data_IF_350893112385
#
_entry.id   IF_350893112385
#
_cell.length_a   1.000
_cell.length_b   1.000
_cell.length_c   1.000
_cell.angle_alpha   90.00
_cell.angle_beta   90.00
_cell.angle_gamma   90.00
#
_symmetry.space_group_name_H-M   'P 1'
#
loop_
_entity.id
_entity.type
_entity.pdbx_description
1 polymer ?
#
# COMPACT_ATOMS: atom_id res chain seq x y z
N UNK A 1 0.71 -7.74 -2.02
CA UNK A 1 1.53 -7.97 -1.01
C UNK A 1 2.88 -8.11 -0.98
N UNK A 2 3.18 -9.35 -1.66
CA UNK A 2 4.23 -10.05 -2.48
C UNK A 2 5.02 -9.47 -3.31
N UNK A 3 4.57 -8.44 -4.34
CA UNK A 3 5.11 -8.00 -5.24
C UNK A 3 5.63 -6.62 -4.99
N UNK A 4 5.48 -6.27 -3.42
CA UNK A 4 5.77 -5.16 -2.81
C UNK A 4 6.47 -4.94 -1.74
N UNK A 5 6.99 -6.48 -1.20
CA UNK A 5 7.67 -6.64 0.19
C UNK A 5 6.79 -5.92 1.62
N UNK A 6 5.51 -6.22 1.01
CA UNK A 6 4.71 -5.68 2.24
C UNK A 6 3.98 -6.96 3.16
N UNK A 7 4.48 -7.42 4.78
CA UNK A 7 3.61 -8.79 5.12
C UNK A 7 2.59 -8.18 5.74
N UNK A 8 1.64 -9.56 6.49
CA UNK A 8 0.82 -8.87 7.13
C UNK A 8 1.21 -8.81 8.58
N UNK A 9 0.91 -7.70 9.39
CA UNK A 9 0.40 -6.61 9.86
C UNK A 9 1.69 -5.79 10.39
N UNK A 10 1.99 -5.53 8.90
CA UNK A 10 3.07 -3.99 8.87
C UNK A 10 2.42 -2.84 8.94
N UNK A 11 2.99 -2.11 9.42
CA UNK A 11 2.12 -0.82 9.40
C UNK A 11 2.50 0.11 7.77
N UNK A 12 0.84 0.37 7.89
CA UNK A 12 1.20 1.26 6.36
C UNK A 12 0.20 2.67 6.66
N UNK A 13 0.69 3.70 5.87
CA UNK A 13 0.00 4.36 5.41
C UNK A 13 -0.87 4.66 4.32
N UNK A 14 -2.48 5.09 4.44
CA UNK A 14 -3.23 4.67 3.00
C UNK A 14 -3.35 6.48 2.71
N UNK A 15 -3.29 6.89 1.50
CA UNK A 15 -3.53 8.38 1.44
C UNK A 15 -4.73 8.29 -0.35
N UNK A 16 -5.64 8.99 0.17
CA UNK A 16 -6.84 9.47 -0.56
C UNK A 16 -6.52 10.10 -1.38
N UNK A 17 -6.52 9.71 -3.00
CA UNK A 17 -6.76 10.78 -3.71
C UNK A 17 -8.11 11.70 -4.10
N UNK A 18 -9.24 11.18 -3.50
CA UNK A 18 -10.26 11.63 -3.87
C UNK A 18 -10.66 12.82 -2.88
N UNK A 19 -10.50 12.53 -1.43
CA UNK A 19 -10.44 13.58 -0.25
C UNK A 19 -9.61 14.17 0.75
N UNK A 20 -8.40 13.84 -0.04
CA UNK A 20 -6.70 13.80 0.34
C UNK A 20 -6.80 13.46 1.77
N UNK A 21 -7.41 12.65 2.78
CA UNK A 21 -7.29 11.85 4.04
C UNK A 21 -5.56 11.24 3.77
N UNK A 22 -5.25 11.35 4.94
CA UNK A 22 -3.77 10.12 5.50
C UNK A 22 -4.06 9.84 6.67
N UNK A 23 -3.89 8.65 6.34
CA UNK A 23 -4.24 7.41 7.87
C UNK A 23 -3.04 6.23 7.85
N UNK A 24 -3.13 6.22 9.40
CA UNK A 24 -1.65 4.75 9.40
C UNK A 24 -2.64 3.92 10.14
N UNK A 25 -2.45 2.60 9.30
CA UNK A 25 -2.98 1.58 9.88
C UNK A 25 -2.05 0.17 9.61
N UNK A 26 -2.76 -0.97 9.92
CA UNK A 26 -1.83 -2.14 9.28
C UNK A 26 -3.21 -2.90 8.16
N UNK A 27 -1.67 -3.97 7.68
CA UNK A 27 -2.27 -4.64 6.08
C UNK A 27 -2.76 -5.76 7.11
N UNK A 28 -3.91 -6.23 6.56
CA UNK A 28 -4.30 -7.79 6.39
C UNK A 28 -4.20 -8.57 5.12
N UNK A 29 -4.03 -9.69 5.44
CA UNK A 29 -3.96 -11.04 4.10
C UNK A 29 -5.23 -10.87 3.53
N UNK A 30 -5.78 -10.58 2.28
CA UNK A 30 -7.17 -10.77 1.36
C UNK A 30 -6.68 -11.96 0.66
N UNK A 31 -7.77 -12.53 -0.05
CA UNK A 31 -7.57 -13.55 -1.04
C UNK A 31 -6.68 -13.38 -2.27
N UNK A 32 -5.71 -14.16 -2.43
CA UNK A 32 -4.79 -14.07 -3.19
C UNK A 32 -5.00 -13.92 -4.74
N UNK A 33 -4.78 -12.95 -5.49
CA UNK A 33 -5.22 -12.35 -6.64
C UNK A 33 -6.86 -11.80 -6.79
N UNK A 34 -7.30 -11.87 -5.39
CA UNK A 34 -8.68 -11.67 -5.72
C UNK A 34 -8.60 -10.06 -6.16
N UNK A 35 -7.95 -9.19 -5.79
CA UNK A 35 -7.85 -7.61 -6.03
C UNK A 35 -8.30 -6.58 -4.65
N UNK A 36 -8.41 -7.37 -3.89
CA UNK A 36 -9.30 -6.61 -2.71
C UNK A 36 -8.22 -5.45 -2.34
N UNK A 37 -8.75 -4.49 -2.31
CA UNK A 37 -8.50 -2.95 -1.37
C UNK A 37 -9.39 -2.59 0.00
N UNK A 38 -9.71 -3.10 0.61
CA UNK A 38 -10.73 -2.84 2.25
C UNK A 38 -10.35 -2.04 3.23
N UNK A 39 -10.91 -0.56 3.79
CA UNK A 39 -10.24 -0.09 4.89
C UNK A 39 -11.66 -0.70 5.84
N UNK A 40 -11.37 -1.36 6.79
CA UNK A 40 -12.37 -1.60 7.79
C UNK A 40 -12.34 -1.12 9.07
N UNK A 41 -13.60 -0.73 9.80
CA UNK A 41 -13.67 -0.34 10.99
C UNK A 41 -13.80 1.02 10.89
N UNK A 42 -12.26 1.90 11.90
CA UNK A 42 -12.45 3.33 11.91
C UNK A 42 -11.63 3.87 10.43
N UNK A 43 -10.93 3.21 9.65
CA UNK A 43 -10.38 3.41 8.76
C UNK A 43 -11.43 3.52 7.19
N UNK A 44 -12.63 2.76 7.65
CA UNK A 44 -13.93 2.85 7.16
C UNK A 44 -14.50 4.51 6.73
N UNK A 45 -14.37 5.13 7.45
CA UNK A 45 -15.08 6.46 7.12
C UNK A 45 -14.06 7.45 6.51
N UNK A 46 -13.08 7.10 6.04
CA UNK A 46 -11.70 7.64 5.41
C UNK A 46 -11.92 7.61 3.69
N UNK A 47 -12.03 6.37 3.28
CA UNK A 47 -13.03 6.16 2.09
C UNK A 47 -13.69 6.02 2.19
N UNK A 48 -14.23 5.58 0.66
CA UNK A 48 -15.58 5.16 -0.43
C UNK A 48 -15.28 4.21 -1.10
N UNK A 49 -16.06 3.13 -1.77
CA UNK A 49 -16.11 2.31 -2.90
C UNK A 49 -15.80 3.31 -4.05
N UNK A 50 -14.55 2.79 -5.10
CA UNK A 50 -14.49 3.69 -5.66
C UNK A 50 -12.96 4.56 -5.51
N UNK A 51 -12.80 4.92 -4.74
CA UNK A 51 -11.88 5.94 -4.14
C UNK A 51 -10.30 5.43 -4.49
N UNK A 52 -9.53 5.96 -5.54
CA UNK A 52 -8.57 6.00 -5.45
C UNK A 52 -7.40 6.26 -4.14
N UNK A 53 -6.69 5.20 -3.92
CA UNK A 53 -5.81 4.96 -2.74
C UNK A 53 -4.30 4.77 -2.94
N UNK A 54 -3.07 5.68 -2.35
CA UNK A 54 -1.84 5.15 -2.16
C UNK A 54 -1.45 4.51 -1.01
N UNK A 55 -0.77 3.44 -0.98
CA UNK A 55 -0.45 2.73 0.02
C UNK A 55 0.98 2.26 0.60
N UNK A 56 1.41 3.18 1.18
CA UNK A 56 2.78 3.13 1.55
C UNK A 56 3.60 2.64 2.92
N UNK A 57 4.47 1.37 2.56
CA UNK A 57 5.11 1.48 4.03
C UNK A 57 6.72 2.13 3.99
N UNK A 58 6.95 2.17 5.11
CA UNK A 58 8.30 2.85 5.36
C UNK A 58 9.21 2.01 6.21
N UNK A 59 11.04 1.60 5.64
CA UNK A 59 11.56 1.19 5.93
C UNK A 59 12.34 2.06 6.59
N UNK A 60 13.33 1.73 7.59
CA UNK A 60 14.72 2.31 8.39
C UNK A 60 15.96 1.65 7.81
N UNK A 61 16.42 2.57 7.01
CA UNK A 61 17.73 1.96 6.79
C UNK A 61 18.91 2.78 7.41
N UNK A 62 19.87 1.84 7.35
CA UNK A 62 21.21 2.28 7.24
C UNK A 62 22.07 3.09 6.20
N UNK A 63 22.67 4.35 6.18
CA UNK A 63 23.17 4.99 5.36
C UNK A 63 24.23 4.21 4.47
N UNK A 64 24.91 2.83 4.74
CA UNK A 64 25.40 1.81 3.45
C UNK A 64 24.55 1.72 2.62
N UNK A 65 23.34 0.78 3.44
CA UNK A 65 21.79 0.42 2.07
C UNK A 65 21.83 1.15 1.45
N UNK A 66 21.32 2.65 1.54
CA UNK A 66 20.93 3.98 1.02
C UNK A 66 22.68 4.04 0.26
N UNK A 67 23.45 4.23 -0.01
CA UNK A 67 25.05 4.11 -0.74
C UNK A 67 25.02 3.14 -1.50
N UNK A 68 24.85 1.91 -1.10
CA UNK A 68 24.58 0.38 -2.22
C UNK A 68 22.93 0.87 -3.13
N UNK A 69 22.61 2.09 -3.16
CA UNK A 69 21.90 2.46 -3.99
C UNK A 69 20.22 1.61 -3.88
N UNK A 70 20.01 1.45 -2.77
CA UNK A 70 18.66 0.41 -2.48
C UNK A 70 17.65 1.68 -2.73
N UNK A 71 16.31 0.92 -3.77
CA UNK A 71 15.51 1.53 -4.15
C UNK A 71 14.22 0.71 -3.44
N UNK A 72 13.17 1.34 -3.13
CA UNK A 72 11.36 1.02 -2.80
C UNK A 72 10.93 0.10 -3.94
N UNK A 73 10.45 -0.88 -3.77
CA UNK A 73 9.31 -1.90 -4.50
C UNK A 73 8.20 -0.94 -4.56
N UNK A 74 7.70 -0.67 -5.73
CA UNK A 74 6.81 -0.05 -6.66
C UNK A 74 5.68 -0.73 -7.47
N UNK A 75 4.46 -1.43 -6.82
CA UNK A 75 3.17 -1.81 -7.88
C UNK A 75 2.80 -0.85 -8.10
N UNK A 76 2.77 -0.38 -9.70
CA UNK A 76 1.70 0.63 -10.64
C UNK A 76 0.65 -0.36 -10.71
N UNK A 77 -0.70 -0.23 -10.35
CA UNK A 77 -2.08 -0.87 -10.36
C UNK A 77 -3.07 -0.21 -11.26
N UNK A 78 -3.78 -1.48 -12.34
CA UNK A 78 -4.79 -0.98 -13.47
C UNK A 78 -6.07 -0.96 -12.87
N UNK A 79 -7.00 -1.29 -13.86
CA UNK A 79 -8.12 -1.66 -13.63
C UNK A 79 -8.32 -2.99 -12.59
N UNK A 80 -9.32 -3.09 -11.79
CA UNK A 80 -9.33 -4.25 -10.80
C UNK A 80 -8.13 -4.49 -10.15
N UNK A 81 -7.74 -3.75 -9.61
CA UNK A 81 -6.07 -3.51 -8.81
C UNK A 81 -5.06 -4.42 -9.40
N UNK A 82 -5.32 -4.42 -10.50
CA UNK A 82 -4.39 -5.65 -10.94
C UNK A 82 -2.90 -5.25 -11.37
N UNK A 83 -2.04 -5.87 -10.99
CA UNK A 83 -0.41 -4.84 -11.39
C UNK A 83 -0.27 -4.80 -12.97
N UNK A 84 0.31 -3.70 -13.26
CA UNK A 84 0.36 -3.83 -14.93
C UNK A 84 2.12 -3.86 -14.88
N UNK A 85 2.92 -3.07 -13.76
CA UNK A 85 3.98 -2.79 -13.44
C UNK A 85 4.88 -2.79 -12.09
N UNK A 86 6.14 -3.43 -11.58
CA UNK A 86 6.62 -3.30 -10.62
C UNK A 86 7.82 -2.66 -10.98
N UNK A 87 8.11 -1.80 -10.39
CA UNK A 87 9.51 -0.66 -10.71
C UNK A 87 10.20 -0.60 -8.70
#
# INVERSE_FOLDING_TARGET
LEAVDIIPGEKVEVLNLHNGSRIETYVMEGEKDGGVICLNGPAARWAQIGDKVIILSYALLDEAEIRKGWQSRTAIVGEGNKIEKVV
#
